data_IF_749063350114
#
_entry.id   IF_749063350114
#
_cell.length_a   1.000
_cell.length_b   1.000
_cell.length_c   1.000
_cell.angle_alpha   90.00
_cell.angle_beta   90.00
_cell.angle_gamma   90.00
#
_symmetry.space_group_name_H-M   'P 1'
#
loop_
_entity.id
_entity.type
_entity.pdbx_description
1 polymer ?
#
# COMPACT_ATOMS: atom_id res chain seq x y z
N UNK A 1 -3.73 26.99 -13.13
CA UNK A 1 -2.45 26.54 -14.04
C UNK A 1 -0.94 26.31 -13.52
N UNK A 2 -0.96 26.75 -12.27
CA UNK A 2 0.13 26.11 -11.28
C UNK A 2 0.72 24.65 -11.78
N UNK A 3 -0.79 23.79 -11.01
CA UNK A 3 0.14 22.71 -10.91
C UNK A 3 0.40 21.64 -12.67
N UNK A 4 -0.18 22.62 -13.09
CA UNK A 4 0.59 21.95 -14.90
C UNK A 4 1.91 22.26 -15.12
N UNK A 5 2.26 23.56 -14.31
CA UNK A 5 3.86 23.99 -14.83
C UNK A 5 4.93 22.92 -14.30
N UNK A 6 3.90 22.83 -12.57
CA UNK A 6 5.17 22.10 -12.09
C UNK A 6 5.34 20.68 -11.93
N UNK A 7 4.21 19.52 -12.18
CA UNK A 7 4.24 18.51 -12.63
C UNK A 7 4.99 18.89 -14.39
N UNK A 8 5.54 19.29 -14.84
CA UNK A 8 5.76 19.49 -16.22
C UNK A 8 7.40 19.59 -15.71
N UNK A 9 7.69 19.82 -14.75
CA UNK A 9 9.50 19.64 -13.98
C UNK A 9 9.78 19.02 -13.23
N UNK A 10 8.75 17.89 -12.85
CA UNK A 10 8.72 16.62 -12.16
C UNK A 10 9.02 15.83 -13.37
N UNK A 11 8.39 16.00 -14.53
CA UNK A 11 8.57 15.07 -15.59
C UNK A 11 9.58 15.63 -16.75
N UNK A 12 10.78 16.63 -15.87
CA UNK A 12 11.53 16.99 -16.73
C UNK A 12 13.26 16.44 -17.22
N UNK A 13 13.40 16.34 -18.27
CA UNK A 13 15.07 15.36 -18.32
C UNK A 13 16.09 15.84 -17.34
N UNK A 14 16.33 16.91 -16.98
CA UNK A 14 17.21 17.55 -16.37
C UNK A 14 16.76 17.25 -14.99
N UNK A 15 17.76 16.73 -14.12
CA UNK A 15 17.90 16.14 -12.78
C UNK A 15 17.54 17.09 -11.44
N UNK A 16 18.05 18.59 -12.05
CA UNK A 16 18.51 19.28 -11.15
C UNK A 16 17.31 19.98 -10.87
N UNK A 17 16.52 19.89 -12.44
CA UNK A 17 15.08 20.69 -12.04
C UNK A 17 13.79 19.31 -11.50
N UNK A 18 14.06 18.08 -11.48
CA UNK A 18 13.72 17.45 -10.95
C UNK A 18 13.80 17.61 -9.33
N UNK A 19 14.56 17.30 -9.10
CA UNK A 19 15.10 17.58 -7.72
C UNK A 19 14.85 18.90 -7.14
N UNK A 20 14.81 20.00 -7.51
CA UNK A 20 14.39 21.32 -7.01
C UNK A 20 13.14 21.17 -7.04
N UNK A 21 12.44 20.80 -7.75
CA UNK A 21 10.67 20.50 -8.10
C UNK A 21 9.93 19.52 -6.93
N UNK A 22 11.17 18.50 -6.35
CA UNK A 22 10.54 17.60 -5.29
C UNK A 22 10.66 18.25 -3.73
N UNK A 23 12.01 18.94 -3.67
CA UNK A 23 12.37 20.14 -2.60
C UNK A 23 10.64 20.84 -2.61
N UNK A 24 10.59 21.58 -3.42
CA UNK A 24 9.55 22.46 -3.55
C UNK A 24 8.14 21.52 -3.30
N UNK A 25 7.68 20.36 -3.86
CA UNK A 25 6.66 19.62 -3.63
C UNK A 25 6.13 19.56 -1.85
N UNK A 26 7.44 19.35 -1.55
CA UNK A 26 6.95 19.06 0.29
C UNK A 26 6.23 20.30 1.18
N UNK A 27 6.66 21.15 0.57
CA UNK A 27 5.59 22.51 0.97
C UNK A 27 4.71 22.65 0.39
N UNK A 28 4.41 22.33 -1.04
CA UNK A 28 2.84 22.54 -1.50
C UNK A 28 2.16 21.65 -1.11
N UNK A 29 2.53 20.19 -0.65
CA UNK A 29 1.13 19.41 -0.66
C UNK A 29 0.36 18.98 0.73
N UNK A 30 1.57 20.34 1.80
CA UNK A 30 0.66 20.26 3.23
C UNK A 30 -0.31 21.65 2.75
N UNK A 31 -0.14 22.83 1.72
CA UNK A 31 -0.91 23.54 1.62
C UNK A 31 -2.37 23.64 1.77
N UNK A 32 -3.05 24.17 2.52
CA UNK A 32 -4.53 24.33 2.83
C UNK A 32 -5.26 23.96 1.00
N UNK A 33 -4.56 24.97 0.51
CA UNK A 33 -5.08 24.92 -1.39
C UNK A 33 -5.39 23.62 -1.83
N UNK A 34 -4.01 23.23 -1.68
CA UNK A 34 -3.69 21.50 -2.48
C UNK A 34 -4.81 20.72 -1.68
N UNK A 35 -4.58 20.52 -0.45
CA UNK A 35 -5.50 19.64 0.30
C UNK A 35 -7.19 19.49 0.36
N UNK A 36 -7.37 21.07 -0.22
CA UNK A 36 -9.06 21.37 -0.65
C UNK A 36 -9.31 20.54 -2.41
N UNK A 37 -8.69 20.72 -3.07
CA UNK A 37 -8.74 20.29 -4.47
C UNK A 37 -9.01 19.25 -4.76
N UNK A 38 -9.66 19.22 -5.87
CA UNK A 38 -10.22 18.20 -6.41
C UNK A 38 -9.33 16.88 -7.23
N UNK A 39 -9.99 15.63 -7.00
CA UNK A 39 -9.06 14.24 -7.59
C UNK A 39 -8.41 14.14 -8.58
N UNK A 40 -8.23 15.21 -9.50
CA UNK A 40 -8.06 15.44 -10.84
C UNK A 40 -6.84 15.77 -11.12
N UNK A 41 -6.21 17.15 -9.51
CA UNK A 41 -5.41 17.29 -9.35
C UNK A 41 -4.09 16.76 -9.01
N UNK A 42 -4.66 15.71 -7.91
CA UNK A 42 -4.15 14.57 -7.06
C UNK A 42 -3.45 13.45 -8.27
N UNK A 43 -4.24 13.14 -9.47
CA UNK A 43 -3.80 12.29 -10.91
C UNK A 43 -3.06 12.93 -11.12
N UNK A 44 -2.96 14.17 -11.63
CA UNK A 44 -1.83 15.16 -11.92
C UNK A 44 -0.29 14.65 -11.61
N UNK A 45 -0.56 15.38 -9.88
CA UNK A 45 0.58 15.20 -9.35
C UNK A 45 1.28 13.96 -9.73
N UNK A 46 0.51 12.97 -9.47
CA UNK A 46 0.99 11.44 -9.25
C UNK A 46 1.54 10.81 -10.74
N UNK A 47 0.96 11.61 -11.97
CA UNK A 47 1.52 11.21 -12.97
C UNK A 47 2.51 12.02 -13.06
N UNK A 48 2.94 13.47 -12.71
CA UNK A 48 4.26 13.78 -12.87
C UNK A 48 5.16 13.18 -11.70
N UNK A 49 4.84 12.77 -10.45
CA UNK A 49 6.22 11.50 -9.69
C UNK A 49 5.92 10.21 -10.27
N UNK A 50 5.28 9.72 -10.82
CA UNK A 50 5.90 8.76 -11.77
C UNK A 50 6.88 9.02 -12.79
N UNK A 51 6.59 9.89 -13.58
CA UNK A 51 7.78 10.24 -14.63
C UNK A 51 9.30 10.57 -13.77
N UNK A 52 9.28 10.81 -12.77
CA UNK A 52 10.31 11.17 -11.84
C UNK A 52 10.78 10.27 -11.56
N UNK A 53 10.06 8.95 -11.15
CA UNK A 53 10.94 7.92 -11.07
C UNK A 53 11.24 7.20 -12.13
N UNK A 54 10.67 7.48 -13.46
CA UNK A 54 10.47 6.63 -14.65
C UNK A 54 11.88 7.25 -14.97
N UNK A 55 12.94 8.69 -14.48
CA UNK A 55 13.84 9.08 -15.03
C UNK A 55 14.71 8.57 -14.58
N UNK A 56 14.62 8.25 -13.05
CA UNK A 56 15.81 7.79 -11.87
C UNK A 56 15.89 6.30 -12.53
N UNK A 57 17.36 6.50 -13.27
CA UNK A 57 18.09 5.53 -13.87
C UNK A 57 19.29 4.78 -12.70
N UNK A 58 19.47 5.02 -11.95
CA UNK A 58 20.60 4.81 -10.46
C UNK A 58 20.29 4.40 -9.52
N UNK A 59 20.83 2.86 -8.92
CA UNK A 59 19.78 2.11 -7.80
C UNK A 59 19.96 2.54 -6.51
N UNK A 60 20.69 3.38 -6.29
CA UNK A 60 20.48 4.11 -4.61
C UNK A 60 19.80 5.23 -4.44
N UNK A 61 19.60 6.53 -5.97
CA UNK A 61 18.91 7.23 -6.26
C UNK A 61 17.12 6.94 -6.53
N UNK A 62 17.26 5.72 -6.74
CA UNK A 62 15.72 5.23 -6.95
C UNK A 62 15.33 4.91 -5.61
N UNK A 63 15.89 4.36 -5.15
CA UNK A 63 15.42 3.72 -3.47
C UNK A 63 15.09 4.96 -2.54
N UNK A 64 16.02 6.19 -3.10
CA UNK A 64 15.84 7.24 -1.83
C UNK A 64 14.68 8.08 -2.31
N UNK A 65 14.55 8.13 -4.28
CA UNK A 65 13.50 8.70 -4.63
C UNK A 65 12.05 7.59 -4.03
N UNK A 66 12.02 6.33 -4.06
CA UNK A 66 10.87 5.76 -3.61
C UNK A 66 10.45 5.92 -2.39
N UNK A 67 11.55 5.98 -1.37
CA UNK A 67 11.39 6.52 -0.10
C UNK A 67 10.74 7.70 0.16
N UNK A 68 11.17 8.49 -0.54
CA UNK A 68 10.85 10.38 -0.23
C UNK A 68 9.17 10.16 -0.80
N UNK A 69 8.80 9.40 -1.64
CA UNK A 69 7.76 9.22 -2.74
C UNK A 69 6.64 8.97 -1.95
N UNK A 70 7.02 7.66 -1.07
CA UNK A 70 6.30 7.24 0.18
C UNK A 70 5.68 7.56 0.76
N UNK A 71 7.11 8.71 1.94
CA UNK A 71 6.81 9.17 2.88
C UNK A 71 6.00 10.56 2.69
N UNK A 72 6.01 10.63 1.21
CA UNK A 72 4.70 11.98 0.86
C UNK A 72 3.04 11.68 1.88
N UNK A 73 2.86 10.39 1.95
CA UNK A 73 1.56 10.01 2.04
C UNK A 73 1.58 10.57 4.13
N UNK A 74 2.89 10.43 4.96
CA UNK A 74 2.82 10.79 5.79
C UNK A 74 2.81 12.26 6.18
N UNK A 75 3.26 13.20 5.25
CA UNK A 75 2.89 14.60 5.18
C UNK A 75 1.72 15.47 5.44
N UNK A 76 0.27 14.47 5.24
CA UNK A 76 -0.99 15.09 5.49
C UNK A 76 -1.01 14.76 6.77
N UNK A 77 -0.51 13.93 7.79
CA UNK A 77 -0.97 13.77 8.93
C UNK A 77 -0.32 15.27 10.07
N UNK A 78 -1.74 15.07 10.86
CA UNK A 78 -1.10 16.92 11.67
C UNK A 78 -1.49 16.17 13.15
N UNK A 79 -1.00 16.12 14.00
CA UNK A 79 -1.52 15.85 15.75
C UNK A 79 -2.64 16.33 16.13
N UNK A 80 -3.16 17.48 16.10
CA UNK A 80 -4.02 17.96 15.94
C UNK A 80 -5.73 17.48 15.98
N UNK A 81 -5.73 16.41 14.50
CA UNK A 81 -6.52 16.14 13.92
C UNK A 81 -6.85 14.62 14.87
N UNK A 82 -5.73 13.79 15.16
CA UNK A 82 -6.16 12.65 16.41
C UNK A 82 -6.96 12.32 17.07
N UNK A 83 -7.77 13.88 17.92
CA UNK A 83 -8.90 14.39 18.71
C UNK A 83 -9.88 14.26 18.32
N UNK A 84 -10.06 14.41 16.71
CA UNK A 84 -11.49 14.60 16.04
C UNK A 84 -12.23 13.44 15.62
N UNK A 85 -13.45 13.40 16.17
CA UNK A 85 -14.00 12.15 15.78
C UNK A 85 -14.91 11.98 14.00
N UNK A 86 -14.46 13.32 13.49
CA UNK A 86 -14.84 13.55 12.37
C UNK A 86 -13.57 13.28 11.10
N UNK A 87 -14.00 12.95 10.16
CA UNK A 87 -12.60 13.03 8.68
C UNK A 87 -12.46 14.48 8.59
N UNK A 88 -11.10 14.76 9.04
CA UNK A 88 -10.31 15.80 8.89
C UNK A 88 -10.07 16.34 7.11
N UNK A 89 -10.04 17.40 7.00
CA UNK A 89 -9.39 17.89 5.54
C UNK A 89 -8.17 17.33 5.10
N UNK A 90 -7.41 16.99 5.70
CA UNK A 90 -6.19 16.31 5.97
C UNK A 90 -6.24 14.55 5.63
N UNK A 91 -7.39 14.43 6.46
CA UNK A 91 -8.09 12.95 6.05
C UNK A 91 -8.47 12.55 4.88
N UNK A 92 -9.25 13.62 4.29
CA UNK A 92 -9.82 13.93 2.61
C UNK A 92 -8.38 13.76 1.72
N UNK A 93 -7.15 14.51 2.14
CA UNK A 93 -6.00 14.92 1.06
C UNK A 93 -5.91 13.57 1.05
N UNK A 94 -5.36 13.08 2.34
CA UNK A 94 -4.50 11.60 2.20
C UNK A 94 -5.58 10.52 1.62
N UNK A 95 -6.71 10.61 1.37
CA UNK A 95 -7.54 9.24 0.74
C UNK A 95 -7.19 9.65 -0.56
N UNK A 96 -7.79 10.62 -0.90
CA UNK A 96 -7.62 11.21 -2.51
C UNK A 96 -6.14 10.96 -2.85
N UNK A 97 -5.22 11.40 -2.16
CA UNK A 97 -3.19 11.34 -2.76
C UNK A 97 -3.11 9.85 -2.60
N UNK A 98 -4.06 9.15 -1.68
CA UNK A 98 -3.13 7.75 -1.69
C UNK A 98 -4.45 6.80 -3.08
N UNK A 99 -5.30 7.10 -3.31
CA UNK A 99 -6.37 7.28 -4.77
C UNK A 99 -5.59 7.42 -6.12
N UNK A 100 -4.99 8.63 -6.44
CA UNK A 100 -4.43 9.15 -7.16
C UNK A 100 -2.92 8.03 -7.44
N UNK A 101 -2.80 8.06 -6.10
CA UNK A 101 -1.03 6.93 -6.81
C UNK A 101 -1.65 5.44 -7.19
N UNK A 102 -2.76 4.79 -6.47
CA UNK A 102 -3.18 3.47 -7.20
C UNK A 102 -3.69 3.39 -8.09
N UNK A 103 -4.23 5.08 -8.73
CA UNK A 103 -4.93 4.71 -10.04
C UNK A 103 -4.06 4.75 -11.60
N UNK A 104 -2.75 5.71 -11.16
CA UNK A 104 -1.71 6.06 -11.82
C UNK A 104 -0.32 4.75 -11.84
N UNK A 105 -0.83 3.78 -10.74
CA UNK A 105 -0.33 2.79 -10.67
C UNK A 105 -0.59 1.63 -11.68
N UNK A 106 -1.88 1.60 -11.56
CA UNK A 106 -2.89 1.06 -12.63
C UNK A 106 -2.53 0.74 -14.35
N UNK A 107 -2.78 2.53 -14.51
CA UNK A 107 -2.88 3.25 -15.85
C UNK A 107 -1.90 2.30 -16.48
N UNK A 108 -0.28 2.78 -15.54
CA UNK A 108 0.38 2.67 -16.43
C UNK A 108 1.23 1.10 -16.08
N UNK A 109 0.80 0.35 -15.57
CA UNK A 109 1.37 -0.74 -15.26
C UNK A 109 2.13 -1.70 -16.68
N UNK A 110 1.23 -1.82 -17.79
CA UNK A 110 1.67 -1.98 -18.52
C UNK A 110 2.36 -1.76 -19.53
N UNK A 111 2.69 -0.52 -19.36
CA UNK A 111 3.64 0.82 -20.21
C UNK A 111 4.96 0.50 -19.36
N UNK A 112 5.54 -0.31 -18.12
CA UNK A 112 6.30 -0.75 -17.39
C UNK A 112 7.34 -1.38 -18.26
N UNK A 113 8.18 -1.44 -19.04
CA UNK A 113 9.30 -2.30 -19.36
C UNK A 113 10.11 -3.32 -18.20
N UNK A 114 10.72 -4.49 -18.58
CA UNK A 114 11.13 -5.67 -17.85
C UNK A 114 12.47 -4.68 -16.79
N UNK A 115 12.95 -3.76 -17.51
CA UNK A 115 14.22 -3.21 -17.10
C UNK A 115 13.88 -2.09 -15.49
N UNK A 116 12.29 -1.14 -15.61
CA UNK A 116 11.88 -0.65 -14.82
C UNK A 116 10.96 -1.11 -13.68
N UNK A 117 10.92 -2.22 -13.45
CA UNK A 117 9.79 -2.92 -13.00
C UNK A 117 10.10 -2.62 -11.72
N UNK A 118 11.34 -3.20 -11.18
CA UNK A 118 11.93 -3.38 -9.73
C UNK A 118 11.46 -1.81 -9.04
N UNK A 119 12.09 -1.15 -9.67
CA UNK A 119 11.78 0.27 -8.99
C UNK A 119 10.27 0.64 -8.75
N UNK A 120 9.48 0.37 -9.26
CA UNK A 120 8.09 0.38 -9.59
C UNK A 120 7.23 -0.16 -8.43
N UNK A 121 7.70 -1.69 -8.43
CA UNK A 121 7.82 -2.41 -7.11
C UNK A 121 8.11 -2.20 -5.49
N UNK A 122 9.35 -1.52 -5.61
CA UNK A 122 9.82 -0.94 -4.46
C UNK A 122 9.13 0.18 -4.48
N UNK A 123 8.27 1.10 -5.36
CA UNK A 123 7.96 2.18 -4.89
C UNK A 123 6.20 2.06 -4.46
N UNK A 124 5.97 0.72 -4.99
CA UNK A 124 4.45 0.22 -4.12
C UNK A 124 4.68 -0.13 -3.11
N UNK A 125 5.82 -0.75 -2.66
CA UNK A 125 6.01 -1.50 -1.24
C UNK A 125 6.27 0.16 -0.50
N UNK A 126 6.76 0.73 -0.66
CA UNK A 126 6.91 2.04 0.44
C UNK A 126 5.62 3.29 0.21
N UNK A 127 5.11 3.18 -0.87
CA UNK A 127 4.18 3.94 -0.28
C UNK A 127 2.69 2.86 0.79
N UNK A 128 2.24 1.77 0.28
CA UNK A 128 1.70 1.03 0.82
C UNK A 128 1.98 1.03 2.79
N UNK A 129 3.51 1.32 2.54
CA UNK A 129 4.14 0.97 4.01
C UNK A 129 3.52 2.44 4.50
N UNK A 130 4.12 3.38 3.67
CA UNK A 130 3.77 5.11 4.38
C UNK A 130 1.92 4.76 4.47
N UNK A 131 1.20 4.39 3.95
CA UNK A 131 -0.06 4.67 3.68
C UNK A 131 -0.41 3.86 5.33
N UNK A 132 -0.04 2.54 5.72
CA UNK A 132 -0.41 2.16 6.45
C UNK A 132 0.24 2.85 7.70
N UNK A 133 1.16 3.54 7.79
CA UNK A 133 1.80 3.89 9.05
C UNK A 133 1.19 5.77 9.01
N UNK A 134 0.54 6.28 8.02
CA UNK A 134 -0.56 7.24 8.05
C UNK A 134 -1.49 6.70 9.15
N UNK A 135 -2.33 5.92 8.59
CA UNK A 135 -3.55 5.12 9.50
C UNK A 135 -3.15 4.97 10.93
N UNK A 136 -2.24 4.14 11.34
CA UNK A 136 -1.31 4.21 12.15
C UNK A 136 -1.11 5.31 13.56
N UNK A 137 -0.26 6.04 12.93
CA UNK A 137 -0.30 7.75 13.42
C UNK A 137 -1.54 8.35 13.85
N UNK A 138 -2.72 7.50 12.88
CA UNK A 138 -3.98 8.02 13.34
C UNK A 138 -4.67 7.44 14.14
N UNK A 139 -3.66 6.32 14.65
CA UNK A 139 -4.65 5.45 15.62
C UNK A 139 -5.77 4.26 15.47
N UNK A 140 -5.34 4.35 14.42
CA UNK A 140 -6.28 2.87 13.18
C UNK A 140 -8.04 3.59 13.45
N UNK A 141 -8.04 5.38 13.23
CA UNK A 141 -9.48 5.73 13.68
C UNK A 141 -10.62 5.11 12.35
N UNK A 142 -11.17 4.67 13.14
CA UNK A 142 -12.38 3.61 12.08
C UNK A 142 -13.15 4.23 11.08
N UNK A 143 -13.61 5.19 10.94
CA UNK A 143 -14.25 6.24 9.66
C UNK A 143 -12.83 6.46 8.52
N UNK A 144 -11.66 6.82 8.95
CA UNK A 144 -10.57 6.91 8.23
C UNK A 144 -10.67 5.15 7.64
N UNK A 145 -10.23 4.19 8.84
CA UNK A 145 -10.03 2.72 8.11
C UNK A 145 -10.31 2.26 6.60
N UNK A 146 -12.28 2.33 7.07
CA UNK A 146 -13.39 2.04 6.38
C UNK A 146 -13.07 2.90 5.58
N UNK A 147 -12.99 4.05 5.13
CA UNK A 147 -12.91 5.06 4.14
C UNK A 147 -11.87 4.41 3.06
N UNK A 148 -10.65 4.70 3.57
CA UNK A 148 -9.57 4.01 2.97
C UNK A 148 -9.48 2.76 2.17
N UNK A 149 -9.83 1.24 2.95
CA UNK A 149 -10.43 -0.15 2.56
C UNK A 149 -11.61 0.39 1.83
N UNK A 150 -12.30 0.83 1.74
CA UNK A 150 -13.53 1.29 0.74
C UNK A 150 -13.30 1.55 -0.55
N UNK A 151 -12.21 2.71 -0.19
CA UNK A 151 -12.30 3.81 -1.58
C UNK A 151 -11.11 4.08 -2.52
N UNK A 152 -10.10 3.31 -1.68
CA UNK A 152 -8.41 3.08 -1.95
C UNK A 152 -8.01 1.82 -2.16
N UNK A 153 -8.05 0.80 -1.36
CA UNK A 153 -7.53 -0.45 -1.36
C UNK A 153 -8.26 -1.53 -2.10
N UNK A 154 -9.80 -1.65 -1.21
CA UNK A 154 -10.81 -2.35 -2.07
C UNK A 154 -10.95 -1.91 -3.35
N UNK A 155 -11.16 -0.35 -3.53
CA UNK A 155 -11.20 0.09 -5.02
C UNK A 155 -10.97 0.13 -6.56
N UNK A 156 -9.43 -0.13 -6.24
CA UNK A 156 -8.34 -0.07 -7.11
C UNK A 156 -7.44 -1.38 -6.95
N UNK A 157 -6.55 -1.47 -6.06
CA UNK A 157 -5.27 -3.10 -6.10
C UNK A 157 -6.19 -3.97 -6.17
N UNK A 158 -6.84 -3.74 -5.21
CA UNK A 158 -7.66 -5.23 -4.83
C UNK A 158 -9.33 -5.00 -4.62
N UNK A 159 -9.13 -4.23 -6.37
CA UNK A 159 -10.92 -4.37 -6.62
C UNK A 159 -11.30 -5.49 -7.19
N UNK A 160 -10.49 -6.62 -7.71
CA UNK A 160 -11.14 -7.74 -9.25
C UNK A 160 -11.46 -7.42 -10.02
N UNK A 161 -11.12 -6.20 -10.62
CA UNK A 161 -11.59 -5.83 -11.62
C UNK A 161 -10.61 -6.15 -12.96
N UNK A 162 -11.12 -6.50 -13.99
CA UNK A 162 -10.34 -6.99 -14.81
C UNK A 162 -9.37 -6.32 -15.83
N UNK A 163 -9.51 -4.79 -15.58
CA UNK A 163 -8.74 -3.94 -15.98
C UNK A 163 -7.47 -3.71 -14.96
N UNK A 164 -7.84 -3.63 -13.90
CA UNK A 164 -6.28 -3.68 -13.10
C UNK A 164 -5.59 -5.40 -13.18
N UNK A 165 -4.77 -5.18 -13.60
CA UNK A 165 -3.14 -6.02 -14.02
C UNK A 165 -2.95 -6.70 -12.87
N UNK A 166 -3.17 -8.40 -12.87
CA UNK A 166 -3.02 -9.17 -12.41
C UNK A 166 -1.44 -9.00 -11.18
N UNK A 167 -0.54 -8.34 -11.78
CA UNK A 167 0.64 -8.24 -11.06
C UNK A 167 0.77 -7.25 -9.75
N UNK A 168 -0.02 -6.20 -9.85
CA UNK A 168 -0.57 -5.38 -8.89
C UNK A 168 -0.97 -5.94 -7.60
N UNK A 169 -1.94 -6.46 -7.51
CA UNK A 169 -2.90 -7.14 -6.40
C UNK A 169 -2.32 -8.85 -5.42
N UNK A 170 -1.43 -9.17 -7.03
CA UNK A 170 -0.23 -9.79 -6.70
C UNK A 170 0.84 -9.50 -6.05
N UNK A 171 1.52 -8.51 -6.16
CA UNK A 171 2.78 -8.07 -5.75
C UNK A 171 2.15 -7.32 -4.44
N UNK A 172 1.11 -7.03 -4.07
CA UNK A 172 0.12 -6.01 -2.57
C UNK A 172 0.06 -7.11 -1.69
N UNK A 173 -0.24 -8.17 -2.47
CA UNK A 173 -0.19 -9.62 -1.53
C UNK A 173 0.94 -10.08 -1.02
N UNK A 174 2.19 -9.92 -1.85
CA UNK A 174 3.42 -10.61 -1.47
C UNK A 174 3.85 -9.64 -0.46
N UNK A 175 3.68 -8.33 -0.66
CA UNK A 175 4.67 -7.22 0.57
C UNK A 175 3.40 -7.18 1.67
N UNK A 176 2.44 -7.05 1.64
CA UNK A 176 1.48 -6.79 2.86
C UNK A 176 1.50 -7.42 4.33
N UNK A 177 1.70 -8.33 4.44
CA UNK A 177 2.30 -8.99 5.70
C UNK A 177 3.64 -8.44 6.39
N UNK A 178 4.66 -8.42 5.31
CA UNK A 178 5.74 -7.69 5.75
C UNK A 178 5.88 -6.51 6.09
N UNK A 179 4.83 -5.93 5.86
CA UNK A 179 5.06 -4.62 5.75
C UNK A 179 3.90 -4.06 7.33
N UNK A 180 3.31 -5.11 7.44
CA UNK A 180 2.53 -4.75 8.74
C UNK A 180 3.67 -5.22 10.07
N UNK A 181 4.24 -6.62 9.73
CA UNK A 181 6.06 -6.71 10.45
C UNK A 181 6.40 -5.18 11.16
N UNK A 182 6.64 -4.62 9.85
CA UNK A 182 7.63 -3.77 9.40
C UNK A 182 6.83 -2.60 10.52
N UNK A 183 5.57 -2.27 10.40
CA UNK A 183 4.87 -1.25 11.27
C UNK A 183 4.79 -1.81 12.36
N UNK A 184 5.24 -2.64 13.26
CA UNK A 184 4.74 -2.93 14.48
C UNK A 184 6.48 -2.98 15.56
N UNK A 185 7.71 -3.38 14.20
CA UNK A 185 9.03 -3.56 14.85
C UNK A 185 9.71 -2.37 15.03
N UNK A 186 9.02 -1.29 13.61
CA UNK A 186 10.08 -0.38 13.16
C UNK A 186 11.65 -0.66 12.86
N UNK A 187 12.64 0.14 13.63
CA UNK A 187 13.61 0.39 13.13
C UNK A 187 14.48 -0.53 14.08
N UNK A 188 13.64 -1.68 15.27
CA UNK A 188 14.04 -2.40 16.49
C UNK A 188 13.88 -3.71 15.89
N UNK A 189 13.57 -3.98 14.71
CA UNK A 189 13.25 -5.37 14.18
C UNK A 189 14.40 -6.35 14.38
N UNK A 190 15.69 -5.97 14.07
CA UNK A 190 17.23 -6.45 14.29
C UNK A 190 17.72 -6.52 15.70
N UNK A 191 17.08 -5.84 16.72
CA UNK A 191 17.43 -6.00 18.12
C UNK A 191 16.65 -7.04 19.29
N UNK A 192 15.58 -7.75 18.57
CA UNK A 192 14.76 -8.19 19.50
C UNK A 192 15.17 -9.85 19.30
N UNK A 193 14.48 -10.36 20.15
CA UNK A 193 14.94 -11.90 20.21
C UNK A 193 12.56 -12.46 19.57
N UNK A 194 13.19 -13.48 19.02
CA UNK A 194 12.16 -14.03 18.12
C UNK A 194 10.77 -13.87 19.02
N UNK A 195 10.60 -14.45 20.06
CA UNK A 195 9.55 -14.44 21.23
C UNK A 195 9.06 -12.81 21.60
N UNK A 196 9.89 -12.33 21.39
CA UNK A 196 9.69 -10.56 21.74
C UNK A 196 8.67 -10.01 21.05
N UNK A 197 9.79 -10.36 19.47
CA UNK A 197 8.73 -9.84 18.26
C UNK A 197 7.51 -10.64 18.06
N UNK A 198 7.34 -11.86 18.43
CA UNK A 198 5.94 -12.81 18.51
C UNK A 198 4.96 -11.56 19.19
N UNK A 199 5.73 -11.58 20.92
CA UNK A 199 4.37 -10.74 21.44
C UNK A 199 3.84 -9.86 21.35
N UNK A 200 5.34 -8.73 20.65
CA UNK A 200 4.75 -6.98 20.37
C UNK A 200 3.66 -7.08 18.82
N UNK A 201 4.26 -8.42 18.00
CA UNK A 201 3.28 -8.81 16.85
C UNK A 201 2.23 -8.77 17.47
N UNK A 202 1.61 -9.87 18.25
CA UNK A 202 0.17 -10.38 18.51
C UNK A 202 -0.90 -8.95 19.11
N UNK A 203 0.10 -7.92 20.45
CA UNK A 203 0.04 -6.57 20.66
C UNK A 203 -0.76 -5.66 19.57
N UNK A 204 0.33 -5.29 18.61
CA UNK A 204 -0.05 -4.85 17.54
C UNK A 204 -1.49 -5.29 16.97
N UNK A 205 -1.03 -6.90 16.19
CA UNK A 205 -2.18 -7.40 15.52
C UNK A 205 -3.25 -7.09 16.23
N UNK A 206 -3.98 -7.39 17.49
CA UNK A 206 -4.67 -7.47 18.28
C UNK A 206 -5.58 -5.79 18.14
N UNK A 207 -4.88 -4.67 17.89
CA UNK A 207 -5.30 -3.04 18.26
C UNK A 207 -5.51 -2.44 16.46
N UNK A 208 -4.69 -3.33 15.20
CA UNK A 208 -4.81 -3.06 14.15
C UNK A 208 -6.13 -3.69 13.16
N UNK A 209 -6.22 -3.00 12.32
CA UNK A 209 -7.47 -3.12 11.14
C UNK A 209 -7.30 -4.37 10.14
N UNK A 210 -6.16 -4.80 10.55
CA UNK A 210 -5.56 -6.12 9.65
C UNK A 210 -6.53 -7.19 9.09
N UNK A 211 -7.34 -7.99 10.00
CA UNK A 211 -8.58 -8.36 10.12
C UNK A 211 -9.61 -8.16 8.99
N UNK A 212 -9.55 -6.42 8.61
CA UNK A 212 -10.47 -5.84 7.96
C UNK A 212 -9.88 -5.68 6.49
N UNK A 213 -8.36 -5.29 6.69
CA UNK A 213 -7.62 -5.72 5.45
C UNK A 213 -7.69 -7.29 4.61
N UNK A 214 -7.94 -8.55 5.58
CA UNK A 214 -7.99 -9.36 5.03
C UNK A 214 -8.87 -9.71 4.49
N UNK A 215 -10.37 -8.95 5.21
CA UNK A 215 -11.96 -9.61 4.47
C UNK A 215 -11.85 -9.07 3.24
N UNK A 216 -11.31 -7.81 2.36
CA UNK A 216 -10.88 -7.53 1.61
C UNK A 216 -10.40 -9.07 0.48
N UNK A 217 -9.46 -9.21 0.81
CA UNK A 217 -8.87 -10.20 0.39
C UNK A 217 -10.05 -12.02 0.52
N UNK A 218 -10.73 -12.17 1.38
CA UNK A 218 -11.92 -13.23 1.44
C UNK A 218 -12.84 -12.64 0.88
N UNK A 219 -13.14 -11.65 0.46
CA UNK A 219 -14.25 -11.26 -0.48
C UNK A 219 -13.87 -10.95 -2.19
N UNK A 220 -12.63 -10.54 -2.58
CA UNK A 220 -11.90 -11.43 -4.06
C UNK A 220 -12.23 -13.16 -4.21
N UNK A 221 -11.62 -13.78 -2.81
CA UNK A 221 -11.29 -15.31 -2.98
C UNK A 221 -13.39 -15.88 -3.43
N UNK A 222 -14.15 -15.29 -2.63
CA UNK A 222 -15.52 -15.70 -3.18
C UNK A 222 -16.11 -15.28 -4.02
N UNK A 223 -15.37 -14.50 -4.55
CA UNK A 223 -16.24 -13.91 -6.26
C UNK A 223 -15.67 -14.99 -7.47
N UNK A 224 -16.20 -15.95 -7.60
CA UNK A 224 -15.99 -16.51 -8.78
C UNK A 224 -15.56 -16.01 -10.15
N UNK A 225 -15.88 -15.11 -10.44
CA UNK A 225 -15.65 -13.94 -11.46
C UNK A 225 -13.94 -13.41 -11.47
N UNK A 226 -13.61 -13.36 -10.20
CA UNK A 226 -12.54 -13.44 -10.36
C UNK A 226 -11.58 -13.79 -10.93
N UNK A 227 -10.40 -13.88 -11.70
CA UNK A 227 -9.39 -14.31 -12.09
C UNK A 227 -9.00 -15.51 -10.88
N UNK A 228 -8.56 -16.66 -11.62
CA UNK A 228 -8.30 -18.00 -11.36
C UNK A 228 -7.16 -17.82 -9.83
N UNK A 229 -6.29 -17.15 -10.97
CA UNK A 229 -5.07 -17.11 -10.44
C UNK A 229 -4.72 -16.09 -9.47
N UNK A 230 -5.55 -15.04 -9.32
CA UNK A 230 -6.00 -14.05 -8.12
C UNK A 230 -6.38 -15.38 -6.65
N UNK A 231 -7.16 -15.71 -6.72
CA UNK A 231 -8.10 -16.35 -5.61
C UNK A 231 -7.15 -18.03 -5.46
N UNK A 232 -6.43 -18.48 -6.37
CA UNK A 232 -5.63 -19.61 -6.06
C UNK A 232 -4.70 -18.92 -5.17
N UNK A 233 -4.00 -17.82 -5.78
CA UNK A 233 -2.75 -17.04 -4.49
C UNK A 233 -3.22 -16.68 -2.92
N UNK A 234 -4.44 -16.17 -3.38
CA UNK A 234 -5.10 -15.81 -1.80
C UNK A 234 -5.34 -17.05 -1.23
N UNK A 235 -6.23 -18.16 -1.69
CA UNK A 235 -6.48 -19.50 -0.49
C UNK A 235 -4.86 -19.93 -0.67
N UNK A 236 -4.06 -20.37 -1.43
CA UNK A 236 -3.10 -21.02 -0.86
C UNK A 236 -1.94 -20.71 -0.08
N UNK A 237 -1.46 -19.53 -0.23
CA UNK A 237 -0.21 -18.52 0.37
C UNK A 237 -0.68 -17.48 1.27
N UNK A 238 -1.74 -16.79 0.91
CA UNK A 238 -1.89 -15.55 2.01
C UNK A 238 -2.64 -16.10 3.28
N UNK A 239 -3.49 -16.84 2.67
CA UNK A 239 -4.76 -17.52 3.78
C UNK A 239 -4.23 -18.89 5.06
N UNK A 240 -3.12 -19.00 4.32
CA UNK A 240 -2.09 -20.35 5.05
C UNK A 240 -0.91 -19.78 5.49
N UNK A 241 -0.63 -18.53 5.71
CA UNK A 241 0.57 -17.84 5.91
C UNK A 241 0.73 -18.18 7.32
N UNK A 242 1.61 -18.59 7.65
CA UNK A 242 2.06 -19.13 9.30
C UNK A 242 1.88 -17.88 9.90
N UNK A 243 1.94 -16.52 9.78
CA UNK A 243 2.43 -15.90 10.37
C UNK A 243 1.05 -15.39 10.97
N UNK A 244 -0.29 -15.12 10.33
CA UNK A 244 -1.35 -15.38 10.89
C UNK A 244 -2.09 -16.10 11.90
N UNK A 245 -1.66 -17.63 12.21
CA UNK A 245 -2.08 -18.50 13.22
C UNK A 245 -1.12 -18.08 14.10
N UNK A 246 0.08 -16.90 13.93
CA UNK A 246 0.86 -17.27 15.48
C UNK A 246 0.58 -15.55 15.64
N UNK A 247 -0.11 -14.54 15.11
CA UNK A 247 -0.69 -13.43 15.48
C UNK A 247 -2.02 -13.53 16.14
N UNK A 248 -2.77 -14.56 16.05
CA UNK A 248 -4.57 -15.16 16.60
C UNK A 248 -4.91 -14.61 15.74
N UNK A 249 -4.82 -14.26 14.06
CA UNK A 249 -5.94 -14.06 13.37
C UNK A 249 -6.84 -15.00 12.94
N UNK A 250 -6.31 -15.81 12.71
CA UNK A 250 -6.79 -17.50 12.56
C UNK A 250 -7.01 -18.32 14.06
N UNK A 251 -7.75 -19.29 14.07
CA UNK A 251 -7.79 -20.37 15.37
C UNK A 251 -7.07 -21.37 14.75
N UNK A 252 -5.98 -21.31 15.32
CA UNK A 252 -4.95 -22.87 15.15
C UNK A 252 -5.74 -23.95 14.53
N UNK A 253 -7.12 -24.01 14.49
CA UNK A 253 -7.85 -25.29 14.15
C UNK A 253 -7.74 -25.60 12.42
N UNK A 254 -7.96 -24.55 11.92
CA UNK A 254 -7.92 -24.37 10.50
C UNK A 254 -6.94 -24.94 9.78
N UNK A 255 -5.85 -24.43 10.21
CA UNK A 255 -4.35 -24.83 9.92
C UNK A 255 -4.11 -26.19 9.71
N UNK A 256 -4.99 -27.33 10.04
CA UNK A 256 -4.43 -28.49 10.27
C UNK A 256 -5.54 -29.22 9.23
N UNK A 257 -6.87 -28.77 9.48
CA UNK A 257 -8.33 -29.50 8.55
C UNK A 257 -7.38 -28.91 7.34
N UNK A 258 -7.50 -27.67 6.77
CA UNK A 258 -6.71 -27.15 5.41
C UNK A 258 -5.72 -27.62 4.78
N UNK A 259 -4.74 -28.31 5.95
CA UNK A 259 -3.73 -28.99 5.71
C UNK A 259 -3.87 -30.28 4.74
N UNK A 260 -4.95 -31.42 5.85
CA UNK A 260 -5.74 -32.47 5.29
C UNK A 260 -6.13 -32.29 4.13
N UNK A 261 -6.78 -31.25 4.06
CA UNK A 261 -7.58 -31.39 2.92
C UNK A 261 -6.59 -31.33 1.22
N UNK A 262 -5.39 -30.69 1.57
CA UNK A 262 -4.51 -30.53 0.83
C UNK A 262 -3.30 -31.93 0.01
N UNK A 263 -3.36 -32.74 1.49
CA UNK A 263 -2.77 -33.85 1.44
C UNK A 263 -4.04 -34.93 0.63
N UNK A 264 -5.18 -34.60 0.97
CA UNK A 264 -5.83 -36.03 -0.58
C UNK A 264 -6.08 -35.01 -1.37
N UNK A 265 -5.88 -33.94 -1.65
CA UNK A 265 -5.92 -33.41 -3.23
C UNK A 265 -5.22 -33.86 -3.60
N UNK A 266 -3.68 -33.70 -3.03
CA UNK A 266 -2.91 -34.43 -3.53
C UNK A 266 -2.89 -35.66 -4.02
N UNK A 267 -3.42 -37.12 -3.17
CA UNK A 267 -3.16 -38.16 -2.73
C UNK A 267 -4.55 -38.79 -4.05
N UNK A 268 -4.79 -38.41 -5.30
CA UNK A 268 -5.14 -39.16 -6.49
C UNK A 268 -4.31 -40.48 -6.94
N UNK A 269 -3.92 -40.86 -7.11
CA UNK A 269 -3.80 -41.95 -8.11
C UNK A 269 -2.27 -42.60 -7.92
N UNK A 270 -2.79 -43.91 -7.47
CA UNK A 270 -1.79 -44.70 -7.68
C UNK A 270 -1.89 -45.36 -9.16
#
# INVERSE_FOLDING_TARGET
>A
METSKFVKQLASNNRVVREKALETLEQFIVSAQFKKSKQVQFDKLWKGLYYAMWFCDRPRPQQRLASTLGALHVRFFDERDSGAEELTVNDKAFVRFSKAFWRIMCLEWLGIDRFRLDKYLLLIRRALFNQFKYLQMRQWHAPLVAKYLERVLGAIPLSGDPKVYNGIPIHVMDIMLDEWERLALEDEEEELEEDKKLEIMKEFVSGSPLDQVLDILRNLLKNYDNSKILRDKIKKEVLTDKRLAQWGIVEKKQTEEEKEAQSEEEWKGF
#
